data_IF_284751558559
#
_entry.id   IF_284751558559
#
_cell.length_a   1.000
_cell.length_b   1.000
_cell.length_c   1.000
_cell.angle_alpha   90.00
_cell.angle_beta   90.00
_cell.angle_gamma   90.00
#
_symmetry.space_group_name_H-M   'P 1'
#
loop_
_entity.id
_entity.type
_entity.pdbx_description
1 polymer ?
#
# COMPACT_ATOMS: atom_id res chain seq x y z
N UNK A 1 8.21 -0.93 -13.82
CA UNK A 1 6.52 -1.29 -13.20
C UNK A 1 5.83 -2.73 -13.84
N UNK A 2 6.18 -2.70 -15.15
CA UNK A 2 5.75 -4.21 -15.74
C UNK A 2 5.99 -5.14 -14.99
N UNK A 3 7.43 -5.63 -14.76
CA UNK A 3 7.58 -6.70 -13.72
C UNK A 3 6.77 -7.03 -12.57
N UNK A 4 6.69 -5.62 -11.76
CA UNK A 4 5.97 -6.18 -10.24
C UNK A 4 4.72 -6.57 -10.17
N UNK A 5 3.77 -5.54 -11.36
CA UNK A 5 2.77 -6.36 -11.09
C UNK A 5 2.57 -8.10 -11.90
N UNK A 6 3.22 -8.32 -13.03
CA UNK A 6 3.48 -9.87 -12.65
C UNK A 6 3.72 -10.74 -11.81
N UNK A 7 4.90 -10.27 -10.82
CA UNK A 7 5.27 -10.91 -9.82
C UNK A 7 3.60 -11.08 -8.76
N UNK A 8 2.95 -10.04 -8.40
CA UNK A 8 1.84 -9.71 -7.78
C UNK A 8 0.76 -10.61 -8.24
N UNK A 9 0.76 -10.81 -9.62
CA UNK A 9 -0.67 -12.10 -10.11
C UNK A 9 -0.54 -13.31 -10.39
N UNK A 10 0.98 -13.64 -9.77
CA UNK A 10 1.32 -15.05 -9.49
C UNK A 10 1.63 -15.45 -8.46
N UNK A 11 1.49 -14.51 -7.52
CA UNK A 11 1.46 -14.39 -5.52
C UNK A 11 0.27 -14.72 -5.31
N UNK A 12 0.39 -15.51 -4.46
CA UNK A 12 -0.65 -16.44 -3.21
C UNK A 12 -1.67 -14.89 -3.01
N UNK A 13 -1.58 -13.71 -2.83
CA UNK A 13 -2.25 -12.37 -2.55
C UNK A 13 -3.04 -11.81 -3.73
N UNK A 14 -2.63 -12.53 -4.69
CA UNK A 14 -3.46 -11.80 -5.91
C UNK A 14 -5.41 -13.09 -6.03
N UNK A 15 -6.15 -12.43 -5.67
CA UNK A 15 -7.80 -13.08 -6.40
C UNK A 15 -8.03 -13.08 -7.79
N UNK A 16 -8.63 -13.93 -8.60
CA UNK A 16 -9.72 -13.74 -9.19
C UNK A 16 -10.53 -12.55 -9.33
N UNK A 17 -10.71 -12.41 -7.92
CA UNK A 17 -12.13 -11.75 -7.62
C UNK A 17 -11.54 -10.18 -7.71
N UNK A 18 -10.30 -9.71 -8.14
CA UNK A 18 -9.96 -8.34 -7.82
C UNK A 18 -9.82 -8.30 -9.62
N UNK A 19 -11.13 -7.58 -10.05
CA UNK A 19 -11.75 -7.26 -11.07
C UNK A 19 -11.44 -5.08 -11.38
N UNK A 20 -11.03 -4.70 -10.44
CA UNK A 20 -11.36 -3.24 -10.44
C UNK A 20 -9.76 -3.09 -9.82
N UNK A 21 -8.89 -1.65 -9.39
CA UNK A 21 -8.18 -1.36 -8.86
C UNK A 21 -8.18 0.36 -9.08
N UNK A 22 -7.68 1.01 -7.77
CA UNK A 22 -6.82 2.57 -7.76
C UNK A 22 -5.65 2.12 -7.69
N UNK A 23 -5.08 2.92 -8.43
CA UNK A 23 -3.57 3.58 -8.78
C UNK A 23 -3.37 5.33 -8.25
N UNK A 24 -2.89 5.11 -6.96
CA UNK A 24 -1.59 6.69 -6.83
C UNK A 24 -0.51 6.62 -6.01
N UNK A 25 0.52 6.97 -6.98
CA UNK A 25 1.77 7.05 -6.66
C UNK A 25 2.18 5.66 -6.30
N UNK A 26 2.72 5.32 -5.29
CA UNK A 26 3.62 3.95 -4.95
C UNK A 26 2.10 3.22 -4.47
N UNK A 27 0.67 3.63 -4.08
CA UNK A 27 -0.26 2.99 -3.42
C UNK A 27 -1.16 2.09 -4.86
N UNK A 28 -1.33 0.94 -4.53
CA UNK A 28 -2.19 0.11 -5.54
C UNK A 28 -3.39 -0.48 -4.66
N UNK A 29 -4.52 -0.53 -4.81
CA UNK A 29 -5.72 -0.37 -4.04
C UNK A 29 -6.37 -1.62 -5.08
N UNK A 30 -6.27 -3.03 -5.22
CA UNK A 30 -7.50 -4.13 -5.37
C UNK A 30 -7.97 -4.50 -5.10
N UNK A 31 -9.53 -4.58 -5.43
CA UNK A 31 -11.04 -4.82 -5.45
C UNK A 31 -11.66 -5.69 -6.17
N UNK A 32 -12.59 -6.34 -5.68
CA UNK A 32 -13.83 -6.40 -6.34
C UNK A 32 -14.94 -5.34 -6.35
N UNK A 33 -15.49 -5.16 -7.92
CA UNK A 33 -16.19 -3.62 -8.62
C UNK A 33 -17.25 -3.56 -7.55
N UNK A 34 -18.14 -4.86 -6.78
CA UNK A 34 -18.98 -4.10 -5.90
C UNK A 34 -18.30 -3.66 -4.97
N UNK A 35 -17.42 -3.72 -4.14
CA UNK A 35 -16.60 -3.25 -3.11
C UNK A 35 -15.87 -1.89 -3.34
N UNK A 36 -16.45 -1.35 -4.87
CA UNK A 36 -15.86 0.34 -4.90
C UNK A 36 -15.90 1.41 -4.14
N UNK A 37 -17.24 1.66 -3.67
CA UNK A 37 -17.25 2.57 -2.55
C UNK A 37 -16.55 2.38 -1.65
N UNK A 38 -16.40 1.03 -0.10
CA UNK A 38 -15.40 0.71 0.28
C UNK A 38 -13.86 1.27 -0.09
N UNK A 39 -13.43 0.96 -1.44
CA UNK A 39 -11.79 1.03 -2.04
C UNK A 39 -11.97 2.62 -2.27
N UNK A 40 -12.98 3.03 -2.61
CA UNK A 40 -12.64 4.54 -2.49
C UNK A 40 -12.78 5.29 -1.31
N UNK A 41 -13.09 5.01 0.04
CA UNK A 41 -13.38 5.25 1.66
C UNK A 41 -11.78 5.13 2.27
N UNK A 42 -11.58 4.16 1.69
CA UNK A 42 -9.90 3.89 2.36
C UNK A 42 -8.90 4.59 1.27
N UNK A 43 -9.18 5.04 0.31
CA UNK A 43 -8.43 5.49 -0.73
C UNK A 43 -8.35 7.23 -0.40
N UNK A 44 -9.71 7.55 -0.20
CA UNK A 44 -9.90 9.09 0.65
C UNK A 44 -9.47 9.10 1.90
N UNK A 45 -9.18 8.34 2.62
CA UNK A 45 -8.86 8.68 4.24
C UNK A 45 -7.01 8.59 4.12
N UNK A 46 -6.96 7.84 3.35
CA UNK A 46 -5.22 7.70 2.99
C UNK A 46 -4.58 9.08 2.54
N UNK A 47 -5.16 9.34 1.49
CA UNK A 47 -4.88 10.54 0.65
C UNK A 47 -5.30 11.97 1.76
N UNK A 48 -6.14 12.09 2.60
CA UNK A 48 -6.61 12.89 3.13
C UNK A 48 -5.35 12.82 5.11
N UNK A 49 -5.47 11.96 5.20
CA UNK A 49 -4.57 11.67 6.44
C UNK A 49 -2.70 12.05 6.01
N UNK A 50 -2.64 11.30 4.90
CA UNK A 50 -0.88 11.57 4.58
C UNK A 50 -0.68 12.67 3.74
N UNK A 51 -1.49 13.67 3.34
CA UNK A 51 -1.24 14.67 2.73
C UNK A 51 0.10 15.60 3.25
N UNK A 52 0.37 15.35 4.37
CA UNK A 52 1.78 15.73 5.57
C UNK A 52 3.06 14.96 4.99
N UNK A 53 2.71 13.96 5.44
CA UNK A 53 3.53 12.57 5.51
C UNK A 53 4.29 12.74 3.95
N UNK A 54 3.28 12.22 3.09
CA UNK A 54 3.67 12.35 1.51
C UNK A 54 4.96 13.00 1.18
N UNK A 55 4.60 14.52 1.86
CA UNK A 55 5.56 15.47 1.43
C UNK A 55 7.63 14.89 1.70
N UNK A 56 6.91 14.18 3.31
CA UNK A 56 8.24 14.27 3.23
C UNK A 56 9.27 12.75 2.81
N UNK A 57 8.60 11.91 2.89
CA UNK A 57 8.34 10.37 1.81
C UNK A 57 8.27 10.24 0.44
N UNK A 58 8.15 11.22 -0.69
CA UNK A 58 7.84 11.13 -1.84
C UNK A 58 8.91 10.71 -2.71
N UNK A 59 10.39 11.28 -2.08
CA UNK A 59 11.37 11.21 -2.15
C UNK A 59 12.19 9.89 -2.40
N UNK A 60 11.92 9.29 -1.37
CA UNK A 60 12.40 7.61 -0.90
C UNK A 60 11.17 7.06 -1.87
N UNK A 61 10.36 7.05 -1.85
CA UNK A 61 8.87 5.93 -2.64
C UNK A 61 9.27 6.42 -4.37
N UNK A 62 9.97 7.41 -4.74
CA UNK A 62 10.66 7.63 -6.31
C UNK A 62 12.11 6.74 -6.35
N UNK A 63 12.55 6.75 -5.17
CA UNK A 63 14.41 6.26 -5.40
C UNK A 63 14.04 4.79 -5.03
N UNK A 64 12.86 3.84 -4.32
CA UNK A 64 12.94 2.75 -3.51
C UNK A 64 12.12 1.72 -4.78
N UNK A 65 11.55 2.47 -5.71
CA UNK A 65 10.55 2.09 -6.44
C UNK A 65 9.51 0.88 -5.82
N UNK A 66 9.23 0.83 -4.43
CA UNK A 66 8.81 0.12 -3.20
C UNK A 66 6.94 0.58 -3.72
N UNK A 67 5.95 -0.43 -4.23
CA UNK A 67 4.65 -0.83 -3.97
C UNK A 67 4.59 -0.66 -2.51
N UNK A 68 3.11 -0.06 -2.48
CA UNK A 68 2.01 -0.71 -1.14
C UNK A 68 0.56 -1.32 -1.58
N UNK A 69 0.78 -2.59 -2.04
CA UNK A 69 -0.56 -3.39 -2.60
C UNK A 69 -1.47 -3.64 -1.19
N UNK A 70 -2.66 -2.89 -1.95
CA UNK A 70 -4.01 -3.09 -1.01
C UNK A 70 -4.88 -4.04 -1.39
N UNK A 71 -4.93 -5.09 -0.54
CA UNK A 71 -6.17 -5.78 -1.49
C UNK A 71 -7.12 -6.36 -0.20
N UNK A 72 -8.49 -5.84 -0.91
CA UNK A 72 -9.38 -5.83 -0.18
C UNK A 72 -10.39 -7.20 -0.88
N UNK A 73 -10.10 -8.11 0.47
CA UNK A 73 -11.25 -9.02 0.04
C UNK A 73 -12.26 -9.52 -0.40
N UNK A 74 -12.66 -9.67 -1.24
CA UNK A 74 -14.56 -9.74 -1.34
C UNK A 74 -15.20 -10.69 -0.14
N UNK A 75 -14.32 -12.27 0.38
CA UNK A 75 -14.87 -13.40 0.94
C UNK A 75 -13.47 -13.31 2.10
N UNK A 76 -13.98 -13.69 3.59
CA UNK A 76 -12.90 -14.11 4.38
C UNK A 76 -12.34 -15.34 3.75
N UNK A 77 -12.39 -16.27 3.02
CA UNK A 77 -12.04 -17.56 2.54
C UNK A 77 -11.11 -16.79 1.79
N UNK A 78 -11.24 -16.44 0.59
CA UNK A 78 -10.09 -16.06 -0.14
C UNK A 78 -9.11 -15.07 0.67
N UNK A 79 -9.40 -14.51 1.61
CA UNK A 79 -8.33 -13.75 2.67
C UNK A 79 -7.76 -14.68 3.33
N UNK A 80 -8.10 -15.76 4.18
CA UNK A 80 -7.64 -16.43 4.93
C UNK A 80 -6.49 -17.80 3.98
N UNK A 81 -6.73 -17.86 2.80
CA UNK A 81 -6.32 -18.48 2.07
C UNK A 81 -4.78 -17.57 0.97
N UNK A 82 -4.95 -16.75 1.31
CA UNK A 82 -3.89 -15.63 0.76
C UNK A 82 -2.88 -15.31 2.06
N UNK A 83 -3.10 -15.38 3.42
CA UNK A 83 -2.00 -15.25 4.52
C UNK A 83 -2.51 -15.91 5.33
N UNK A 84 -2.81 -17.58 5.40
CA UNK A 84 -2.92 -18.60 6.52
C UNK A 84 -2.68 -18.13 8.20
N UNK A 85 -2.20 -18.63 8.70
CA UNK A 85 -2.37 -18.63 9.83
C UNK A 85 -2.34 -16.91 10.97
N UNK A 86 -1.97 -15.69 9.80
CA UNK A 86 -2.07 -14.81 10.21
C UNK A 86 -3.53 -13.99 9.67
N UNK A 87 -4.01 -14.78 8.85
CA UNK A 87 -5.68 -14.24 8.78
C UNK A 87 -6.63 -14.72 10.07
N UNK A 88 -6.04 -15.94 10.64
CA UNK A 88 -7.02 -16.34 11.70
C UNK A 88 -7.03 -15.31 13.23
N UNK A 89 -6.16 -14.54 13.25
CA UNK A 89 -6.10 -13.81 14.53
C UNK A 89 -6.07 -12.01 14.11
N UNK A 90 -6.46 -11.57 13.01
CA UNK A 90 -6.84 -10.64 12.40
C UNK A 90 -7.40 -10.24 11.27
N UNK A 91 -8.06 -9.08 11.03
CA UNK A 91 -8.96 -8.71 9.38
C UNK A 91 -7.86 -8.27 8.65
N UNK A 92 -7.02 -7.61 9.35
CA UNK A 92 -5.70 -6.56 8.56
C UNK A 92 -4.32 -7.54 8.63
N UNK A 93 -3.93 -7.51 7.80
CA UNK A 93 -2.43 -8.32 7.46
C UNK A 93 -1.56 -7.73 7.01
N UNK A 94 -0.46 -7.31 7.43
CA UNK A 94 0.81 -6.67 6.47
C UNK A 94 1.83 -8.14 6.52
N UNK A 95 1.80 -8.19 4.80
CA UNK A 95 3.37 -8.73 4.82
C UNK A 95 4.06 -8.21 3.52
N UNK A 96 5.47 -9.30 3.62
CA UNK A 96 6.09 -8.82 2.51
C UNK A 96 6.01 -9.33 1.27
N UNK A 97 5.76 -8.69 -0.23
CA UNK A 97 6.48 -9.27 -1.60
C UNK A 97 7.26 -9.16 -1.90
N UNK A 98 8.50 -9.49 -1.94
CA UNK A 98 9.90 -9.36 -2.18
C UNK A 98 10.53 -7.92 -1.51
N UNK A 99 10.76 -6.79 -2.38
CA UNK A 99 10.74 -5.25 -1.93
C UNK A 99 9.50 -4.91 -1.56
N UNK A 100 8.52 -4.87 -2.27
CA UNK A 100 6.96 -4.50 -2.21
C UNK A 100 6.15 -4.79 -0.45
N UNK A 101 4.93 -3.85 -0.37
CA UNK A 101 4.18 -4.44 0.66
C UNK A 101 2.77 -4.85 0.67
N UNK A 102 2.44 -5.66 1.07
CA UNK A 102 0.93 -6.43 1.12
C UNK A 102 -0.18 -6.04 2.35
N UNK A 103 -1.23 -5.24 1.64
CA UNK A 103 -1.56 -4.87 3.48
C UNK A 103 -3.47 -5.43 2.98
N UNK A 104 -3.48 -6.77 3.04
CA UNK A 104 -4.71 -7.81 3.27
C UNK A 104 -5.83 -7.45 4.15
N UNK A 105 -6.56 -7.08 3.58
CA UNK A 105 -7.96 -7.27 4.41
C UNK A 105 -9.26 -7.59 4.05
N UNK A 106 -9.20 -7.99 5.34
CA UNK A 106 -11.07 -8.99 5.19
C UNK A 106 -12.38 -8.19 4.98
N UNK A 107 -13.05 -8.34 3.66
CA UNK A 107 -14.17 -7.69 3.79
C UNK A 107 -14.98 -8.20 4.73
N UNK A 108 -16.46 -7.57 4.34
CA UNK A 108 -16.51 -6.16 4.51
C UNK A 108 -16.32 -5.12 5.32
N UNK A 109 -15.44 -3.98 5.35
CA UNK A 109 -14.89 -3.22 6.14
C UNK A 109 -15.69 -2.09 7.07
N UNK A 110 -15.71 -1.84 8.06
CA UNK A 110 -16.39 -0.80 8.52
C UNK A 110 -15.56 0.53 8.56
N UNK A 111 -15.69 1.52 9.16
CA UNK A 111 -15.20 2.27 9.14
C UNK A 111 -13.97 2.71 10.22
N UNK A 112 -13.61 1.88 11.10
CA UNK A 112 -12.91 1.47 12.56
C UNK A 112 -11.92 0.69 11.41
N UNK A 113 -12.25 -0.77 10.54
CA UNK A 113 -11.22 -1.36 9.68
C UNK A 113 -10.24 -0.11 8.85
N UNK A 114 -10.95 0.75 8.29
CA UNK A 114 -10.44 1.48 7.03
C UNK A 114 -9.91 2.33 7.85
N UNK A 115 -9.80 3.20 9.03
CA UNK A 115 -8.24 3.79 9.93
C UNK A 115 -7.29 3.00 10.31
N UNK A 116 -7.67 1.74 10.69
CA UNK A 116 -6.84 0.59 10.58
C UNK A 116 -5.70 -0.10 9.25
N UNK A 117 -6.39 0.04 8.48
CA UNK A 117 -5.44 0.14 6.83
C UNK A 117 -4.87 1.46 7.08
N UNK A 118 -5.28 2.55 7.27
CA UNK A 118 -4.18 3.66 7.44
C UNK A 118 -3.37 3.66 8.01
N UNK A 119 -3.52 3.54 9.25
CA UNK A 119 -2.40 3.13 10.24
C UNK A 119 -1.32 2.21 9.67
N UNK A 120 -1.81 1.13 9.32
CA UNK A 120 -0.43 0.00 8.72
C UNK A 120 0.05 0.61 7.64
N UNK A 121 -0.73 1.43 6.43
CA UNK A 121 0.00 2.16 5.58
C UNK A 121 1.12 2.74 6.24
N UNK A 122 0.81 3.83 7.15
CA UNK A 122 1.57 4.85 8.05
C UNK A 122 2.88 4.17 8.51
N UNK A 123 2.36 2.79 8.78
CA UNK A 123 3.84 2.39 9.90
C UNK A 123 4.70 1.60 8.48
N UNK A 124 4.10 1.16 7.52
CA UNK A 124 4.78 1.11 6.12
C UNK A 124 5.76 2.11 6.06
N UNK A 125 5.29 3.08 5.67
CA UNK A 125 5.95 4.61 4.87
C UNK A 125 6.86 4.97 5.99
N UNK A 126 6.72 5.00 6.99
CA UNK A 126 7.50 5.69 8.56
C UNK A 126 8.24 4.40 8.44
N UNK A 127 8.49 3.27 7.91
CA UNK A 127 9.78 2.24 8.24
C UNK A 127 10.64 2.53 6.79
N UNK A 128 9.64 2.38 5.54
CA UNK A 128 10.89 2.83 4.40
C UNK A 128 11.07 4.10 4.69
N UNK A 129 11.05 5.63 5.43
CA UNK A 129 11.81 6.43 5.57
C UNK A 129 12.88 6.34 6.52
N UNK A 130 12.47 6.06 7.21
CA UNK A 130 14.08 5.38 8.60
C UNK A 130 14.72 4.20 7.46
N UNK A 131 14.56 3.57 6.93
CA UNK A 131 15.66 2.47 6.16
C UNK A 131 15.98 3.18 5.06
N UNK A 132 15.34 4.08 4.35
CA UNK A 132 16.24 4.74 3.37
C UNK A 132 16.24 6.61 3.81
N UNK A 133 17.05 6.91 4.64
CA UNK A 133 17.14 8.30 5.30
C UNK A 133 17.54 9.14 4.23
N UNK A 134 16.52 10.52 3.83
CA UNK A 134 16.79 11.33 3.07
C UNK A 134 18.29 12.12 3.63
N UNK A 135 19.19 11.89 3.14
CA UNK A 135 20.99 12.16 3.51
C UNK A 135 20.75 13.98 2.74
N UNK A 136 20.51 14.61 3.59
CA UNK A 136 20.92 16.30 3.27
C UNK A 136 21.46 16.21 1.90
N UNK A 137 20.85 16.78 0.46
CA UNK A 137 21.22 17.21 -0.44
C UNK A 137 21.00 19.14 0.23
N UNK A 138 22.50 19.49 0.66
CA UNK A 138 22.65 21.04 0.32
C UNK A 138 23.09 20.68 -1.39
N UNK A 139 22.27 20.75 -2.24
CA UNK A 139 22.27 21.33 -3.34
C UNK A 139 23.44 23.00 -3.69
N UNK A 140 24.51 22.44 -3.21
CA UNK A 140 25.25 24.11 -3.50
C UNK A 140 24.76 24.40 -5.07
N UNK A 141 23.58 25.11 -5.63
CA UNK A 141 23.27 25.84 -6.91
C UNK A 141 24.28 26.97 -6.80
N UNK A 142 25.28 27.57 -5.95
CA UNK A 142 25.76 28.66 -6.47
C UNK A 142 27.46 29.09 -6.68
N UNK A 143 27.67 27.97 -7.38
CA UNK A 143 29.13 27.42 -8.19
C UNK A 143 29.63 27.14 -9.74
N UNK A 144 28.12 27.73 -10.92
CA UNK A 144 28.49 27.62 -11.80
C UNK A 144 28.09 28.21 -13.01
N UNK A 145 28.07 29.90 -12.53
CA UNK A 145 27.67 31.25 -13.18
C UNK A 145 29.06 32.26 -12.56
N UNK A 146 30.29 31.89 -12.45
CA UNK A 146 30.79 32.96 -12.48
C UNK A 146 31.94 33.18 -13.94
#
# INVERSE_FOLDING_TARGET
>A
MRQQISFLTQSRFYSPAFNAAIFDGPIRIYFAQYQEAQALKVYFIIQEQMKDVYSQVRDTFRRTDVNIFIMLYPSDEAYKMSFADLAQNSQIVVERLGRDFVVGVSGPISDKEVTTVYERVEEIVKALAETYPSSNLHLDYDEAFA
#
